data_IF_409583137593
#
_entry.id   IF_409583137593
#
_cell.length_a   1.000
_cell.length_b   1.000
_cell.length_c   1.000
_cell.angle_alpha   90.00
_cell.angle_beta   90.00
_cell.angle_gamma   90.00
#
_symmetry.space_group_name_H-M   'P 1'
#
loop_
_entity.id
_entity.type
_entity.pdbx_description
1 polymer ?
#
# COMPACT_ATOMS: atom_id res chain seq x y z
N UNK A 1 16.44 1.56 -19.21
CA UNK A 1 17.15 0.99 -17.99
C UNK A 1 16.86 0.01 -16.95
N UNK A 2 17.60 -1.08 -17.15
CA UNK A 2 16.49 -2.15 -15.90
C UNK A 2 16.50 -1.74 -14.24
N UNK A 3 15.90 -2.42 -13.59
CA UNK A 3 16.09 -2.27 -12.25
C UNK A 3 17.73 -2.43 -11.84
N UNK A 4 18.27 -3.65 -12.20
CA UNK A 4 19.32 -4.12 -11.68
C UNK A 4 20.39 -3.05 -11.76
N UNK A 5 20.30 -2.39 -13.73
CA UNK A 5 21.36 -1.29 -13.54
C UNK A 5 21.18 -0.37 -12.97
N UNK A 6 20.01 0.06 -12.16
CA UNK A 6 20.26 1.59 -11.58
C UNK A 6 20.52 0.79 -10.56
N UNK A 7 19.88 -0.20 -9.85
CA UNK A 7 20.75 -0.54 -8.43
C UNK A 7 22.20 -0.45 -8.60
N UNK A 8 22.85 -1.18 -9.78
CA UNK A 8 24.45 -0.86 -9.91
C UNK A 8 24.86 0.42 -9.95
N UNK A 9 23.99 1.10 -10.90
CA UNK A 9 24.90 2.77 -11.41
C UNK A 9 24.58 3.33 -10.24
N UNK A 10 23.46 3.40 -8.99
CA UNK A 10 23.44 4.32 -7.80
C UNK A 10 24.34 3.53 -6.57
N UNK A 11 23.56 2.42 -6.56
CA UNK A 11 24.62 2.50 -5.20
C UNK A 11 26.07 2.32 -5.49
N UNK A 12 26.85 2.01 -6.64
CA UNK A 12 28.20 1.47 -7.01
C UNK A 12 29.15 0.95 -5.56
N UNK A 13 30.30 1.77 -5.35
CA UNK A 13 30.87 1.24 -4.49
C UNK A 13 30.36 0.36 -3.39
N UNK A 14 28.97 0.79 -2.74
CA UNK A 14 28.39 0.42 -1.51
C UNK A 14 27.68 -1.05 -2.06
N UNK A 15 27.89 -1.91 -2.83
CA UNK A 15 27.28 -3.08 -3.64
C UNK A 15 27.06 -4.04 -2.21
N UNK A 16 28.10 -4.09 -1.68
CA UNK A 16 28.48 -5.29 -0.55
C UNK A 16 27.37 -4.82 0.77
N UNK A 17 26.72 -3.58 0.98
CA UNK A 17 26.05 -3.47 1.91
C UNK A 17 24.51 -4.03 2.11
N UNK A 18 23.96 -4.18 2.98
CA UNK A 18 22.88 -4.79 3.17
C UNK A 18 21.90 -4.19 2.56
N UNK A 19 21.08 -5.20 1.73
CA UNK A 19 20.13 -4.44 0.46
C UNK A 19 18.55 -5.25 1.56
N UNK A 20 18.36 -6.06 1.71
CA UNK A 20 17.56 -7.25 2.23
C UNK A 20 18.03 -7.32 4.08
N UNK A 21 16.93 -8.05 5.01
CA UNK A 21 16.59 -8.40 5.72
C UNK A 21 15.39 -8.87 6.08
N UNK A 22 15.51 -10.81 6.38
CA UNK A 22 14.46 -11.64 6.53
C UNK A 22 14.71 -12.51 7.63
N UNK A 23 13.91 -12.67 8.90
CA UNK A 23 14.50 -13.03 9.54
C UNK A 23 15.90 -12.77 10.42
N UNK A 24 16.78 -13.95 10.16
CA UNK A 24 18.22 -13.85 9.86
C UNK A 24 18.82 -14.46 8.30
N UNK A 25 18.31 -13.97 7.50
CA UNK A 25 18.96 -13.74 6.45
C UNK A 25 19.42 -12.25 6.00
N UNK A 26 20.10 -12.43 5.69
CA UNK A 26 20.66 -10.94 5.10
C UNK A 26 21.35 -10.90 3.75
N UNK A 27 20.75 -10.21 2.78
CA UNK A 27 21.18 -9.96 1.35
C UNK A 27 21.56 -8.50 0.77
N UNK A 28 22.98 -8.55 0.28
CA UNK A 28 23.53 -7.80 0.05
C UNK A 28 23.53 -7.05 -1.26
N UNK A 29 23.21 -5.99 -1.63
CA UNK A 29 23.11 -5.50 -3.20
C UNK A 29 23.66 -6.03 -4.20
N UNK A 30 25.13 -6.67 -3.80
CA UNK A 30 25.87 -7.54 -4.94
C UNK A 30 25.01 -8.58 -5.37
N UNK A 31 24.53 -9.41 -4.40
CA UNK A 31 23.55 -10.67 -4.55
C UNK A 31 22.58 -10.94 -5.29
N UNK A 32 21.68 -8.87 -5.07
CA UNK A 32 20.71 -8.66 -6.34
C UNK A 32 20.94 -8.57 -7.58
N UNK A 33 21.84 -7.74 -7.93
CA UNK A 33 22.61 -7.40 -9.66
C UNK A 33 22.62 -8.25 -10.34
N UNK A 34 22.13 -8.40 -11.62
CA UNK A 34 22.74 -9.50 -12.28
C UNK A 34 20.94 -9.44 -13.81
N UNK A 35 21.48 -10.26 -14.82
CA UNK A 35 20.32 -10.17 -15.53
C UNK A 35 20.00 -11.90 -15.53
N UNK A 36 18.58 -11.89 -16.23
CA UNK A 36 18.64 -13.68 -16.61
C UNK A 36 17.55 -13.48 -17.77
N UNK A 37 18.23 -13.92 -19.02
CA UNK A 37 17.77 -14.24 -20.33
C UNK A 37 16.32 -15.19 -20.32
N UNK A 38 16.15 -16.06 -19.17
CA UNK A 38 15.36 -17.12 -19.18
C UNK A 38 14.05 -16.93 -19.72
N UNK A 39 13.33 -15.57 -19.22
CA UNK A 39 12.19 -15.00 -20.11
C UNK A 39 11.68 -14.24 -20.69
N UNK A 40 12.81 -13.78 -21.58
CA UNK A 40 13.30 -12.75 -22.91
C UNK A 40 12.07 -12.72 -23.25
N UNK A 41 11.41 -11.69 -23.41
CA UNK A 41 9.77 -10.96 -24.45
C UNK A 41 9.07 -12.00 -23.69
N UNK A 42 8.46 -12.69 -22.71
CA UNK A 42 7.71 -13.31 -21.84
C UNK A 42 6.49 -12.14 -20.70
N UNK A 43 5.61 -12.78 -21.17
CA UNK A 43 4.69 -12.09 -20.05
C UNK A 43 4.69 -13.11 -19.08
N UNK A 44 4.78 -12.58 -17.68
CA UNK A 44 5.08 -13.56 -16.49
C UNK A 44 4.32 -13.05 -15.18
N UNK A 45 3.54 -14.22 -14.55
CA UNK A 45 3.00 -14.31 -13.24
C UNK A 45 3.70 -14.64 -12.42
N UNK A 46 4.56 -13.91 -11.46
CA UNK A 46 4.83 -14.02 -10.08
C UNK A 46 4.42 -14.19 -9.00
N UNK A 47 4.15 -15.88 -8.61
CA UNK A 47 3.53 -16.59 -7.57
C UNK A 47 4.05 -16.97 -6.16
N UNK A 48 5.17 -15.99 -5.66
CA UNK A 48 5.98 -16.17 -4.73
C UNK A 48 6.25 -15.95 -3.33
N UNK A 49 6.13 -16.35 -2.55
CA UNK A 49 6.19 -16.99 -0.72
C UNK A 49 6.93 -15.95 -0.26
N UNK A 50 8.29 -16.19 -0.81
CA UNK A 50 9.09 -15.98 0.20
C UNK A 50 9.49 -14.36 -0.30
N UNK A 51 9.55 -13.25 0.41
CA UNK A 51 9.68 -12.22 -0.10
C UNK A 51 10.92 -11.93 -0.37
N UNK A 52 12.02 -12.29 0.07
CA UNK A 52 13.75 -11.94 -0.56
C UNK A 52 13.56 -12.82 -2.08
N UNK A 53 13.11 -14.19 -2.17
CA UNK A 53 13.12 -14.51 -3.59
C UNK A 53 12.51 -13.62 -4.47
N UNK A 54 10.94 -13.19 -3.92
CA UNK A 54 10.46 -12.25 -4.88
C UNK A 54 11.13 -11.18 -5.17
N UNK A 55 12.03 -10.50 -4.45
CA UNK A 55 12.40 -8.86 -4.77
C UNK A 55 13.68 -9.79 -5.93
N UNK A 56 14.35 -10.37 -5.56
CA UNK A 56 15.65 -11.04 -6.24
C UNK A 56 15.22 -11.26 -7.77
N UNK A 57 13.94 -12.08 -7.92
CA UNK A 57 13.35 -12.52 -9.34
C UNK A 57 12.70 -11.25 -9.50
N UNK A 58 11.95 -10.16 -9.22
CA UNK A 58 12.19 -8.83 -9.78
C UNK A 58 13.07 -8.33 -10.41
N UNK A 59 14.58 -8.06 -9.72
CA UNK A 59 15.51 -7.30 -10.23
C UNK A 59 16.16 -7.85 -11.07
N UNK A 60 15.82 -9.51 -11.13
CA UNK A 60 16.60 -10.27 -12.21
C UNK A 60 15.56 -10.52 -13.65
N UNK A 61 14.70 -10.10 -13.31
CA UNK A 61 13.57 -10.09 -14.60
C UNK A 61 13.31 -8.97 -15.60
N UNK A 62 13.48 -7.72 -14.15
CA UNK A 62 13.35 -6.35 -14.87
C UNK A 62 14.19 -5.95 -16.54
N UNK A 63 13.85 -5.72 -17.34
CA UNK A 63 15.04 -5.33 -18.59
C UNK A 63 14.98 -6.59 -19.40
N UNK A 64 14.24 -8.19 -18.92
CA UNK A 64 14.21 -9.12 -19.65
C UNK A 64 12.66 -9.14 -20.18
N UNK A 65 12.03 -9.66 -19.10
CA UNK A 65 10.84 -9.97 -19.89
C UNK A 65 9.69 -9.08 -20.53
N UNK A 66 9.24 -8.86 -21.02
CA UNK A 66 8.27 -8.22 -21.80
C UNK A 66 6.94 -7.62 -20.46
N UNK A 67 6.34 -8.38 -19.68
CA UNK A 67 5.62 -7.90 -18.42
C UNK A 67 5.81 -8.78 -17.27
N UNK A 68 6.09 -7.99 -16.35
CA UNK A 68 5.49 -8.91 -14.82
C UNK A 68 4.51 -8.41 -13.66
N UNK A 69 4.37 -9.23 -13.77
CA UNK A 69 3.23 -9.19 -12.64
C UNK A 69 3.21 -9.93 -11.45
N UNK A 70 3.31 -9.64 -10.35
CA UNK A 70 3.51 -9.87 -8.90
C UNK A 70 1.96 -10.06 -8.44
N UNK A 71 1.90 -11.46 -7.74
CA UNK A 71 0.63 -11.74 -7.06
C UNK A 71 0.60 -12.06 -5.73
N UNK A 72 0.10 -11.71 -4.56
CA UNK A 72 0.13 -11.77 -3.74
C UNK A 72 -0.42 -12.99 -3.42
N UNK A 73 0.49 -13.99 -2.73
CA UNK A 73 0.43 -15.12 -2.11
C UNK A 73 -1.03 -15.32 -1.02
N UNK A 74 -1.79 -14.36 -0.65
CA UNK A 74 -2.76 -14.53 0.26
C UNK A 74 -3.97 -13.74 -0.31
N UNK A 75 -3.85 -13.77 -1.64
CA UNK A 75 -5.28 -13.48 -2.65
C UNK A 75 -6.23 -14.74 -2.40
N UNK A 76 -7.38 -14.64 -2.54
CA UNK A 76 -8.51 -15.62 -2.63
C UNK A 76 -8.44 -16.01 -3.89
N UNK A 77 -8.58 -17.73 -3.67
CA UNK A 77 -9.06 -18.40 -5.01
C UNK A 77 -9.49 -17.71 -6.51
N UNK A 78 -11.03 -17.27 -6.01
CA UNK A 78 -11.67 -16.73 -6.71
C UNK A 78 -10.85 -15.15 -8.25
N UNK A 79 -10.60 -14.78 -6.76
CA UNK A 79 -9.33 -13.50 -7.43
C UNK A 79 -8.11 -14.01 -8.40
N UNK A 80 -7.38 -14.84 -7.73
CA UNK A 80 -6.33 -15.39 -8.67
C UNK A 80 -7.11 -16.49 -10.07
N UNK A 81 -7.51 -16.82 -10.02
CA UNK A 81 -8.31 -17.41 -11.16
C UNK A 81 -8.65 -16.19 -12.34
N UNK A 82 -9.00 -15.47 -12.14
CA UNK A 82 -9.63 -14.34 -12.37
C UNK A 82 -8.52 -13.84 -13.00
N UNK A 83 -7.52 -13.46 -11.95
CA UNK A 83 -6.51 -13.00 -12.60
C UNK A 83 -5.43 -13.49 -13.95
N UNK A 84 -5.67 -15.00 -13.72
CA UNK A 84 -4.40 -15.69 -14.33
C UNK A 84 -5.15 -16.18 -15.75
N UNK A 85 -6.52 -16.47 -15.69
CA UNK A 85 -7.23 -16.66 -17.01
C UNK A 85 -7.58 -15.11 -17.79
N UNK A 86 -7.47 -14.33 -17.94
CA UNK A 86 -7.90 -13.15 -18.19
C UNK A 86 -6.45 -12.39 -18.94
N UNK A 87 -4.80 -12.91 -18.14
CA UNK A 87 -3.99 -11.95 -18.68
C UNK A 87 -2.99 -12.45 -19.55
N UNK A 88 -3.51 -13.66 -20.60
CA UNK A 88 -2.94 -14.25 -21.54
C UNK A 88 -1.07 -14.25 -20.49
N UNK A 89 -0.86 -14.79 -19.57
CA UNK A 89 0.47 -15.09 -19.27
C UNK A 89 0.95 -16.24 -20.07
N UNK A 90 2.23 -16.12 -19.97
CA UNK A 90 3.49 -17.33 -20.80
C UNK A 90 3.58 -18.30 -19.85
N UNK A 91 4.15 -18.03 -18.42
CA UNK A 91 4.05 -18.61 -17.55
C UNK A 91 4.48 -17.73 -16.03
N UNK A 92 3.69 -19.22 -15.50
CA UNK A 92 3.95 -18.66 -13.68
C UNK A 92 4.99 -18.98 -13.05
N UNK A 93 5.91 -18.57 -12.41
CA UNK A 93 7.11 -18.52 -11.76
C UNK A 93 6.48 -18.81 -10.13
N UNK A 94 6.88 -19.52 -9.34
CA UNK A 94 6.73 -20.09 -7.97
C UNK A 94 7.61 -20.53 -7.37
N UNK A 95 7.66 -20.42 -6.03
CA UNK A 95 8.34 -20.95 -4.60
C UNK A 95 8.08 -22.26 -4.31
N UNK A 96 6.43 -22.07 -4.20
CA UNK A 96 6.09 -22.83 -3.81
C UNK A 96 5.56 -24.50 -4.44
N UNK A 97 5.09 -25.56 -3.13
CA UNK A 97 5.09 -26.59 -3.40
C UNK A 97 4.00 -27.21 -4.74
N UNK A 98 4.20 -27.85 -5.11
CA UNK A 98 2.91 -29.06 -5.91
C UNK A 98 1.68 -28.82 -5.40
N UNK A 99 1.73 -29.03 -4.58
CA UNK A 99 -0.28 -29.50 -3.62
C UNK A 99 -0.11 -27.70 -3.47
N UNK A 100 0.36 -26.36 -3.36
CA UNK A 100 0.18 -25.62 -3.58
C UNK A 100 -0.39 -25.24 -4.77
N UNK A 101 -0.11 -24.97 -5.51
CA UNK A 101 -0.28 -24.97 -7.10
C UNK A 101 -1.06 -25.77 -7.67
N UNK A 102 -1.51 -26.75 -7.16
CA UNK A 102 -3.21 -27.12 -8.27
C UNK A 102 -3.95 -26.27 -8.54
N UNK A 103 -4.09 -25.11 -7.64
CA UNK A 103 -4.83 -24.29 -8.38
C UNK A 103 -4.57 -23.90 -9.91
N UNK A 104 -3.31 -23.82 -10.12
CA UNK A 104 -3.27 -23.64 -11.51
C UNK A 104 -3.00 -24.75 -12.56
N UNK A 105 -3.19 -26.14 -12.15
CA UNK A 105 -3.33 -27.02 -12.94
C UNK A 105 -5.00 -27.11 -14.60
N UNK A 106 -5.76 -26.17 -13.84
CA UNK A 106 -6.85 -25.71 -14.98
C UNK A 106 -6.57 -24.77 -15.73
N UNK A 107 -5.32 -24.05 -15.92
CA UNK A 107 -4.92 -23.22 -16.41
C UNK A 107 -4.11 -23.49 -17.48
N UNK A 108 -4.13 -23.39 -18.68
CA UNK A 108 -2.93 -23.58 -19.74
C UNK A 108 -2.06 -23.16 -19.42
N UNK A 109 -1.31 -22.57 -18.35
CA UNK A 109 -0.32 -21.75 -18.30
C UNK A 109 1.08 -22.84 -17.49
N UNK A 110 2.12 -22.79 -18.42
CA UNK A 110 3.01 -23.81 -17.45
C UNK A 110 3.50 -22.78 -16.15
N UNK A 111 3.80 -24.05 -14.87
CA UNK A 111 4.46 -23.32 -13.83
C UNK A 111 6.37 -23.51 -14.14
N UNK A 112 6.91 -22.60 -13.46
CA UNK A 112 8.24 -22.42 -13.83
C UNK A 112 8.89 -22.55 -12.17
N UNK A 113 9.46 -23.36 -12.05
CA UNK A 113 10.28 -22.84 -10.51
C UNK A 113 11.75 -21.76 -10.06
N UNK A 114 10.90 -20.92 -9.30
CA UNK A 114 11.83 -19.64 -9.31
C UNK A 114 13.38 -20.23 -8.92
N UNK A 115 13.65 -21.70 -8.57
CA UNK A 115 15.20 -21.79 -8.79
C UNK A 115 15.60 -22.17 -10.09
N UNK A 116 14.51 -22.03 -11.11
CA UNK A 116 15.66 -22.13 -12.33
C UNK A 116 15.73 -20.79 -13.06
N UNK A 117 15.15 -19.85 -12.41
CA UNK A 117 15.14 -18.53 -12.68
C UNK A 117 16.46 -17.78 -11.96
N UNK A 118 16.63 -18.42 -10.63
CA UNK A 118 18.29 -17.84 -9.60
C UNK A 118 19.20 -18.38 -10.33
N UNK A 119 19.30 -19.47 -10.81
CA UNK A 119 20.00 -20.47 -11.14
C UNK A 119 21.08 -20.02 -12.85
N UNK A 120 20.04 -19.27 -13.46
CA UNK A 120 20.03 -18.59 -14.76
C UNK A 120 20.52 -17.67 -14.77
N UNK A 121 20.58 -16.52 -13.76
CA UNK A 121 21.34 -15.38 -13.11
C UNK A 121 22.69 -15.51 -13.84
N UNK A 122 23.20 -14.41 -14.57
CA UNK A 122 24.20 -13.93 -15.32
C UNK A 122 24.52 -12.69 -13.93
N UNK A 123 25.79 -12.78 -13.89
CA UNK A 123 26.41 -11.62 -12.75
C UNK A 123 26.23 -10.10 -13.06
N UNK A 124 26.62 -10.50 -15.08
CA UNK A 124 26.95 -9.13 -15.55
C UNK A 124 25.93 -8.97 -16.29
N UNK A 125 25.99 -7.37 -15.40
CA UNK A 125 24.06 -6.73 -15.99
C UNK A 125 24.76 -6.05 -17.31
N UNK A 126 24.02 -6.87 -18.45
CA UNK A 126 23.87 -6.48 -19.67
C UNK A 126 23.12 -5.10 -20.46
N UNK A 127 23.60 -4.58 -21.15
CA UNK A 127 22.27 -3.46 -21.52
C UNK A 127 21.44 -3.98 -22.38
N UNK A 128 20.20 -3.62 -21.82
CA UNK A 128 19.05 -4.16 -22.04
C UNK A 128 18.41 -2.35 -22.94
N UNK A 129 17.53 -3.18 -24.17
CA UNK A 129 16.83 -1.60 -25.10
C UNK A 129 15.41 -2.07 -24.39
N UNK A 130 14.63 -3.37 -23.78
CA UNK A 130 13.43 -3.61 -23.54
C UNK A 130 13.29 -2.79 -21.90
N UNK A 131 11.86 -2.57 -21.99
CA UNK A 131 11.16 -1.70 -20.87
C UNK A 131 10.18 -2.83 -20.65
N UNK A 132 10.61 -3.29 -19.44
CA UNK A 132 9.36 -4.39 -18.67
C UNK A 132 8.14 -3.55 -18.32
N UNK A 133 6.91 -3.95 -18.68
CA UNK A 133 6.05 -3.73 -18.12
C UNK A 133 5.85 -4.02 -16.90
N UNK A 134 5.17 -3.15 -16.01
CA UNK A 134 4.58 -3.66 -14.10
C UNK A 134 3.63 -3.68 -14.40
N UNK A 135 2.63 -4.96 -13.92
CA UNK A 135 1.47 -5.17 -13.63
C UNK A 135 1.08 -5.20 -12.10
N UNK A 136 0.36 -4.15 -12.01
CA UNK A 136 0.08 -4.22 -10.13
C UNK A 136 -1.47 -4.29 -9.97
N UNK A 137 -1.47 -5.68 -9.39
CA UNK A 137 -3.38 -6.04 -9.15
C UNK A 137 -3.90 -5.21 -8.21
N UNK A 138 -4.79 -4.09 -8.67
CA UNK A 138 -5.72 -3.51 -7.47
C UNK A 138 -6.69 -3.75 -7.08
N UNK A 139 -7.27 -3.88 -6.06
CA UNK A 139 -8.49 -4.04 -4.99
C UNK A 139 -9.66 -3.41 -5.59
N UNK A 140 -10.33 -3.66 -6.56
CA UNK A 140 -11.37 -3.17 -7.51
C UNK A 140 -12.33 -2.69 -5.99
N UNK A 141 -13.06 -1.78 -5.93
CA UNK A 141 -14.22 -1.56 -4.97
C UNK A 141 -15.77 -2.69 -5.52
N UNK A 142 -15.31 -3.04 -6.54
CA UNK A 142 -16.49 -3.81 -7.25
C UNK A 142 -16.25 -5.53 -7.08
N UNK A 143 -15.73 -6.19 -6.89
CA UNK A 143 -14.96 -7.43 -6.57
C UNK A 143 -13.98 -7.87 -7.08
N UNK A 144 -13.99 -7.78 -8.55
CA UNK A 144 -12.40 -8.58 -8.60
C UNK A 144 -11.52 -7.46 -9.69
N UNK A 145 -9.85 -7.98 -8.92
CA UNK A 145 -8.81 -7.49 -9.49
C UNK A 145 -8.81 -7.17 -10.60
N UNK A 146 -8.43 -5.64 -10.87
CA UNK A 146 -8.10 -4.90 -12.06
C UNK A 146 -6.43 -4.99 -12.26
N UNK A 147 -5.56 -5.29 -13.33
CA UNK A 147 -4.34 -4.79 -13.40
C UNK A 147 -4.01 -3.66 -13.72
N UNK A 148 -3.18 -2.94 -13.13
CA UNK A 148 -2.84 -1.89 -13.29
C UNK A 148 -1.15 -1.77 -13.68
N UNK A 149 -1.16 -0.87 -15.31
CA UNK A 149 -0.05 -0.66 -16.03
C UNK A 149 1.16 0.47 -15.44
N UNK A 150 2.20 0.00 -15.28
CA UNK A 150 3.25 0.98 -14.97
C UNK A 150 4.33 0.42 -15.43
N UNK A 151 5.43 1.00 -16.00
CA UNK A 151 7.08 1.18 -16.27
C UNK A 151 7.84 1.37 -14.92
N UNK A 152 8.88 0.95 -14.81
CA UNK A 152 10.06 1.08 -13.78
C UNK A 152 10.15 2.98 -13.31
N UNK A 153 10.21 3.58 -14.58
CA UNK A 153 10.41 5.01 -14.40
C UNK A 153 8.81 5.46 -13.74
N UNK A 154 8.04 5.15 -13.90
CA UNK A 154 7.19 5.13 -13.32
C UNK A 154 6.39 5.39 -12.04
N UNK A 155 6.65 3.90 -11.54
CA UNK A 155 6.96 3.57 -10.29
C UNK A 155 8.33 4.02 -9.35
N UNK A 156 9.70 4.31 -10.15
CA UNK A 156 10.60 4.42 -9.27
C UNK A 156 10.51 6.49 -9.45
N UNK A 157 9.54 6.90 -9.90
CA UNK A 157 9.67 8.23 -9.75
C UNK A 157 10.17 9.27 -9.10
N UNK A 158 9.55 8.97 -7.84
CA UNK A 158 9.61 8.95 -6.50
C UNK A 158 11.23 8.89 -5.91
N UNK A 159 11.41 8.07 -5.97
CA UNK A 159 12.54 7.85 -5.79
C UNK A 159 14.17 8.14 -6.37
N UNK A 160 13.53 8.22 -7.80
CA UNK A 160 14.53 8.98 -8.86
C UNK A 160 14.71 10.07 -8.51
N UNK A 161 14.01 10.97 -7.76
CA UNK A 161 14.34 12.46 -7.70
C UNK A 161 15.35 12.55 -6.66
N UNK A 162 15.69 11.63 -5.72
CA UNK A 162 16.91 12.37 -5.28
C UNK A 162 18.73 11.91 -6.03
N UNK A 163 19.09 12.89 -6.23
CA UNK A 163 20.07 12.60 -7.57
C UNK A 163 21.22 12.26 -6.69
N UNK A 164 21.34 11.92 -4.94
CA UNK A 164 22.62 11.47 -4.70
C UNK A 164 21.82 10.69 -3.75
N UNK A 165 22.73 8.82 -3.53
CA UNK A 165 22.69 8.24 -2.77
C UNK A 165 22.89 8.98 -1.00
N UNK A 166 22.18 9.12 0.08
CA UNK A 166 22.56 9.89 0.97
C UNK A 166 23.38 8.56 1.58
N UNK A 167 24.76 9.53 2.63
CA UNK A 167 25.59 8.44 2.89
C UNK A 167 25.37 7.72 4.33
N UNK A 168 24.12 7.92 4.70
CA UNK A 168 23.60 6.99 5.70
C UNK A 168 22.50 6.19 5.20
N UNK A 169 22.87 5.29 5.97
CA UNK A 169 21.89 4.16 5.58
C UNK A 169 20.86 3.76 6.40
N UNK A 170 19.68 4.93 5.47
CA UNK A 170 18.37 4.30 6.76
C UNK A 170 18.08 2.68 6.58
N UNK A 171 17.35 2.27 7.33
CA UNK A 171 16.30 1.17 7.68
C UNK A 171 15.21 0.97 7.50
N UNK A 172 15.03 0.62 6.85
CA UNK A 172 13.15 0.71 6.45
C UNK A 172 11.97 -0.65 6.49
N UNK A 173 11.76 -0.57 7.28
CA UNK A 173 10.57 -1.56 7.91
C UNK A 173 9.24 -1.46 6.91
N UNK A 174 9.02 -3.27 6.23
CA UNK A 174 8.07 -3.02 5.48
C UNK A 174 6.71 -3.45 6.21
N UNK A 175 5.53 -3.01 6.06
CA UNK A 175 4.56 -3.02 6.51
C UNK A 175 3.35 -3.33 5.33
N UNK A 176 3.55 -2.81 4.34
CA UNK A 176 2.95 -3.42 2.94
C UNK A 176 3.16 -4.12 1.98
N UNK A 177 2.31 -5.47 1.48
CA UNK A 177 2.50 -6.17 1.04
C UNK A 177 3.14 -5.53 -0.15
N UNK A 178 4.56 -6.53 -0.87
CA UNK A 178 5.64 -5.47 -1.85
C UNK A 178 5.25 -6.23 -3.19
N UNK A 179 4.09 -6.99 -3.83
CA UNK A 179 2.64 -6.85 -4.72
C UNK A 179 2.18 -5.90 -4.95
N UNK A 180 1.96 -4.95 -3.94
CA UNK A 180 1.24 -3.49 -4.04
C UNK A 180 1.78 -2.29 -4.38
N UNK A 181 1.05 -1.92 -5.13
CA UNK A 181 2.01 -0.09 -5.03
C UNK A 181 2.63 -0.01 -4.17
N UNK A 182 1.88 0.99 -3.07
CA UNK A 182 2.89 1.51 -1.72
C UNK A 182 3.74 0.71 -1.01
N UNK A 183 3.99 -0.90 -0.97
CA UNK A 183 5.13 -2.37 -1.26
C UNK A 183 6.13 -1.61 -2.05
N UNK A 184 5.57 -1.48 -3.17
CA UNK A 184 6.70 -1.18 -4.48
C UNK A 184 7.29 -0.01 -4.00
N UNK A 185 6.51 1.13 -3.77
CA UNK A 185 7.13 2.66 -3.53
C UNK A 185 8.57 2.42 -1.99
N UNK A 186 8.26 1.68 -1.30
CA UNK A 186 9.53 1.50 0.03
C UNK A 186 10.30 0.76 -0.43
N UNK A 187 9.88 -0.64 -1.64
CA UNK A 187 11.02 -1.30 -2.04
C UNK A 187 12.01 -0.37 -3.12
N UNK A 188 11.29 -0.23 -4.01
CA UNK A 188 12.13 0.91 -5.01
C UNK A 188 12.68 2.28 -4.01
N UNK A 189 12.54 2.69 -3.30
CA UNK A 189 12.94 4.00 -2.27
C UNK A 189 14.18 3.00 -1.83
N UNK A 190 14.34 1.77 -0.86
CA UNK A 190 14.90 1.31 -0.46
C UNK A 190 15.79 0.60 -1.57
N UNK A 191 15.89 0.00 -2.74
CA UNK A 191 16.81 -0.48 -3.31
C UNK A 191 17.42 1.01 -4.26
N UNK A 192 16.65 1.81 -4.80
CA UNK A 192 17.14 2.96 -5.38
C UNK A 192 17.99 3.80 -4.79
N UNK A 193 18.37 4.04 -3.66
CA UNK A 193 18.82 4.99 -2.63
C UNK A 193 19.66 3.89 -1.60
N UNK A 194 20.00 2.92 -1.98
CA UNK A 194 20.93 2.05 -1.50
C UNK A 194 20.57 2.09 0.06
N UNK A 195 19.51 1.95 0.66
CA UNK A 195 18.82 1.40 2.23
C UNK A 195 18.87 0.28 2.20
N UNK A 196 18.48 -0.24 3.78
CA UNK A 196 18.43 -1.73 4.47
C UNK A 196 16.93 -1.62 3.90
N UNK A 197 16.14 -2.84 4.20
CA UNK A 197 14.76 -3.10 3.73
C UNK A 197 14.90 -4.31 4.35
N UNK A 198 14.18 -4.30 5.63
CA UNK A 198 13.90 -5.50 6.52
C UNK A 198 12.46 -5.61 6.21
N UNK A 199 12.14 -6.61 5.52
CA UNK A 199 10.65 -7.52 4.91
C UNK A 199 10.42 -8.09 5.69
N UNK A 200 8.82 -8.58 5.30
CA UNK A 200 7.78 -9.10 6.41
C UNK A 200 7.10 -9.62 5.49
N UNK A 201 6.56 -10.93 5.91
CA UNK A 201 5.43 -11.39 4.84
C UNK A 201 4.12 -11.27 5.05
N UNK A 202 2.85 -10.71 4.12
CA UNK A 202 1.80 -10.48 4.60
C UNK A 202 0.69 -11.02 5.55
N UNK A 203 1.36 -12.54 5.85
CA UNK A 203 0.86 -13.36 6.79
C UNK A 203 1.34 -13.20 8.24
N UNK A 204 3.30 -12.36 8.49
CA UNK A 204 3.31 -12.55 9.51
C UNK A 204 2.15 -11.24 11.01
N UNK A 205 2.21 -11.77 12.38
CA UNK A 205 1.44 -10.99 12.61
C UNK A 205 2.30 -9.57 12.70
N UNK A 206 1.27 -8.32 13.04
CA UNK A 206 2.10 -7.20 13.37
C UNK A 206 2.87 -7.20 14.52
N UNK A 207 2.56 -8.19 15.71
CA UNK A 207 3.42 -7.67 16.70
C UNK A 207 4.74 -8.33 16.57
N UNK A 208 4.77 -9.67 15.58
CA UNK A 208 5.82 -9.98 14.99
C UNK A 208 6.78 -9.50 14.01
N UNK A 209 6.12 -8.10 13.44
CA UNK A 209 7.32 -7.13 12.68
C UNK A 209 7.86 -6.16 13.38
N UNK A 210 7.37 -6.02 14.10
CA UNK A 210 7.26 -4.86 15.37
C UNK A 210 8.72 -5.13 16.16
N UNK A 211 8.91 -6.76 16.68
CA UNK A 211 9.60 -7.47 17.47
C UNK A 211 11.10 -7.15 16.77
N UNK A 212 10.73 -7.57 15.01
CA UNK A 212 11.40 -7.63 14.35
C UNK A 212 12.41 -6.10 13.74
N UNK A 213 11.36 -4.83 13.83
CA UNK A 213 11.86 -4.00 13.48
C UNK A 213 12.59 -3.51 14.62
N UNK A 214 12.26 -3.72 16.11
CA UNK A 214 12.78 -2.74 16.69
C UNK A 214 14.53 -3.76 17.18
N UNK A 215 14.08 -5.65 16.74
CA UNK A 215 15.68 -6.12 16.75
C UNK A 215 16.77 -5.44 15.95
N UNK A 216 16.11 -5.13 14.26
CA UNK A 216 17.12 -4.58 13.35
C UNK A 216 17.06 -3.12 13.45
N UNK A 217 16.40 -2.80 14.37
CA UNK A 217 16.97 -0.95 14.48
C UNK A 217 16.45 -0.43 13.70
N UNK A 218 15.16 -0.92 13.23
CA UNK A 218 14.66 0.42 11.87
C UNK A 218 14.52 1.88 12.44
N UNK A 219 14.38 2.38 11.58
CA UNK A 219 14.60 4.16 11.29
C UNK A 219 13.51 4.56 11.02
N UNK A 220 13.18 4.09 9.87
CA UNK A 220 11.75 4.50 9.12
C UNK A 220 10.49 3.22 8.49
N UNK A 221 9.44 3.95 8.82
CA UNK A 221 8.51 2.98 8.54
C UNK A 221 7.61 3.71 7.65
N UNK A 222 7.08 3.13 6.49
CA UNK A 222 5.44 3.46 6.16
C UNK A 222 4.44 2.14 6.20
N UNK A 223 3.31 3.07 6.97
CA UNK A 223 2.37 2.09 6.88
C UNK A 223 0.79 2.54 7.19
N UNK A 224 0.05 2.27 6.73
CA UNK A 224 -1.83 2.55 6.83
C UNK A 224 -2.45 3.44 8.22
N UNK A 225 -2.68 4.40 8.10
CA UNK A 225 -3.30 4.45 9.78
C UNK A 225 -3.79 3.59 10.98
N UNK A 226 -4.04 2.69 9.84
CA UNK A 226 -5.19 1.50 10.87
C UNK A 226 -3.64 0.44 11.37
N UNK A 227 -2.89 0.32 10.31
CA UNK A 227 -1.80 -0.54 11.05
C UNK A 227 -0.67 0.54 12.27
N UNK A 228 -0.46 1.72 11.73
CA UNK A 228 -0.18 2.63 13.23
C UNK A 228 -0.67 2.32 14.00
N UNK A 229 -1.91 2.14 14.18
CA UNK A 229 -2.77 1.77 15.35
C UNK A 229 -2.25 0.94 16.18
N UNK A 230 -2.49 -0.35 15.34
CA UNK A 230 -1.90 -1.53 15.71
C UNK A 230 -0.36 -1.45 16.19
N UNK A 231 0.54 -1.08 15.54
CA UNK A 231 1.78 -0.96 16.08
C UNK A 231 2.23 -0.03 17.53
N UNK A 232 1.16 0.71 17.53
CA UNK A 232 1.41 1.93 19.06
C UNK A 232 0.72 0.29 20.15
N UNK A 233 -0.18 -0.29 19.71
CA UNK A 233 -0.83 -1.32 20.77
C UNK A 233 0.11 -2.23 21.31
N UNK A 234 1.73 -2.27 20.15
CA UNK A 234 2.08 -3.07 20.59
C UNK A 234 3.51 -2.20 21.89
N UNK A 235 2.74 -1.62 22.43
CA UNK A 235 3.43 -0.96 23.43
C UNK A 235 4.79 -0.82 23.63
N UNK A 236 5.49 -1.61 24.62
CA UNK A 236 7.15 -1.48 25.22
C UNK A 236 8.28 -2.18 23.56
N UNK A 237 7.41 -3.10 22.91
CA UNK A 237 7.83 -3.25 21.74
C UNK A 237 7.75 -1.90 20.72
N UNK A 238 7.03 -1.50 20.61
CA UNK A 238 7.03 -0.39 19.63
C UNK A 238 8.00 0.75 19.79
N UNK A 239 7.96 0.85 21.00
CA UNK A 239 8.77 1.89 21.89
C UNK A 239 10.45 1.82 21.96
N UNK A 240 11.06 0.57 21.60
CA UNK A 240 12.19 0.48 20.98
C UNK A 240 12.85 0.79 19.80
N UNK A 241 11.76 0.78 18.68
CA UNK A 241 11.76 0.75 17.08
C UNK A 241 12.78 2.60 17.59
N UNK A 242 14.14 2.72 16.94
CA UNK A 242 14.44 4.05 16.59
C UNK A 242 14.07 4.59 16.01
N UNK A 243 12.83 5.32 15.60
CA UNK A 243 12.12 5.73 14.44
C UNK A 243 13.15 6.81 14.69
N UNK A 244 12.99 7.23 12.96
CA UNK A 244 13.75 9.24 12.45
C UNK A 244 12.02 9.27 11.76
N UNK A 245 11.77 8.47 11.04
CA UNK A 245 10.54 8.81 10.15
C UNK A 245 9.76 7.67 10.14
N UNK A 246 8.49 8.62 10.04
CA UNK A 246 6.58 7.66 9.97
C UNK A 246 5.85 8.38 8.75
N UNK A 247 5.95 7.04 8.07
CA UNK A 247 4.79 7.83 7.28
C UNK A 247 3.59 7.11 6.90
N UNK A 248 2.60 7.07 6.78
CA UNK A 248 1.09 7.31 6.96
C UNK A 248 0.63 7.32 4.98
N UNK A 249 0.27 6.52 5.20
CA UNK A 249 -0.59 6.21 3.44
C UNK A 249 -1.40 5.06 3.03
N UNK A 250 -2.24 5.33 2.11
CA UNK A 250 -3.52 4.34 1.88
C UNK A 250 -4.86 4.64 2.39
N UNK A 251 -5.05 5.44 3.55
CA UNK A 251 -5.70 5.81 4.49
C UNK A 251 -5.73 6.81 4.76
N UNK A 252 -6.93 8.12 4.79
CA UNK A 252 -7.11 8.90 5.32
C UNK A 252 -6.37 8.96 6.81
N UNK A 253 -5.36 9.58 7.05
CA UNK A 253 -5.01 10.01 8.35
C UNK A 253 -5.36 11.17 9.53
N UNK A 254 -6.22 10.86 10.24
CA UNK A 254 -6.92 11.96 11.15
C UNK A 254 -5.90 12.32 12.44
N UNK A 255 -6.44 13.40 12.94
CA UNK A 255 -6.02 13.89 13.98
C UNK A 255 -5.63 13.55 14.95
N UNK A 256 -6.22 12.38 15.69
CA UNK A 256 -6.12 11.64 17.02
C UNK A 256 -4.84 10.50 16.47
N UNK A 257 -4.53 9.63 15.56
CA UNK A 257 -3.32 9.03 15.10
C UNK A 257 -2.29 10.15 14.71
N UNK A 258 -2.43 11.31 14.28
CA UNK A 258 -1.05 12.04 13.89
C UNK A 258 -0.70 12.41 15.65
N UNK A 259 -1.25 12.96 16.69
CA UNK A 259 -1.21 13.16 18.19
C UNK A 259 -0.54 12.26 18.93
N UNK A 260 -1.58 10.79 18.55
CA UNK A 260 -1.01 9.66 19.15
C UNK A 260 0.91 9.29 18.67
N UNK A 261 0.85 9.22 17.39
CA UNK A 261 2.19 9.65 16.85
C UNK A 261 3.27 10.15 17.49
N UNK A 262 3.27 11.54 17.55
CA UNK A 262 3.62 12.34 17.99
C UNK A 262 4.36 12.47 19.15
N UNK A 263 3.19 11.86 20.09
CA UNK A 263 3.47 11.56 21.54
C UNK A 263 4.58 10.26 22.05
N UNK A 264 4.31 9.50 21.14
CA UNK A 264 4.71 8.31 20.99
C UNK A 264 6.35 8.44 20.40
N UNK A 265 6.60 9.30 19.83
CA UNK A 265 7.41 9.07 18.90
C UNK A 265 7.79 10.27 18.35
N UNK A 266 8.21 10.80 19.95
CA UNK A 266 8.42 12.91 19.57
C UNK A 266 9.53 13.50 18.44
N UNK A 267 10.49 13.17 18.48
CA UNK A 267 11.51 13.41 17.68
C UNK A 267 11.70 12.59 16.37
N UNK A 268 10.66 12.15 15.71
CA UNK A 268 10.62 11.16 14.23
C UNK A 268 9.73 12.33 13.64
N UNK A 269 10.30 12.77 12.26
CA UNK A 269 9.14 13.66 11.27
C UNK A 269 8.00 12.46 11.35
N UNK A 270 6.60 13.01 10.90
CA UNK A 270 5.74 12.29 10.57
C UNK A 270 5.10 12.96 9.94
N UNK A 271 4.86 12.08 8.25
CA UNK A 271 4.49 12.64 7.19
C UNK A 271 3.31 11.51 6.86
N UNK A 272 1.75 12.59 6.21
CA UNK A 272 1.45 11.85 5.93
C UNK A 272 1.48 11.84 4.50
N UNK A 273 0.54 10.81 3.27
CA UNK A 273 0.63 10.79 1.93
C UNK A 273 -0.75 10.05 1.22
N UNK A 274 -1.04 11.55 0.01
CA UNK A 274 -1.87 10.79 -0.67
C UNK A 274 -1.07 9.85 -1.92
N UNK A 275 -2.08 8.75 -2.03
CA UNK A 275 -1.76 8.15 -3.64
C UNK A 275 -2.71 7.18 -3.93
N UNK A 276 -2.32 6.45 -4.85
CA UNK A 276 -2.96 5.52 -5.55
C UNK A 276 -2.24 4.67 -6.41
N UNK A 277 -2.69 3.58 -6.97
CA UNK A 277 -2.33 2.89 -7.87
C UNK A 277 -2.38 3.32 -9.47
N UNK A 278 -3.59 4.06 -9.48
CA UNK A 278 -3.75 4.40 -11.02
C UNK A 278 -3.21 6.18 -11.22
N UNK A 279 -3.25 6.48 -10.24
CA UNK A 279 -3.06 8.21 -10.47
C UNK A 279 -1.13 8.37 -9.92
N UNK A 280 -0.57 7.26 -9.29
CA UNK A 280 0.74 7.35 -8.55
C UNK A 280 0.83 7.89 -6.92
N UNK A 281 2.13 8.68 -6.75
CA UNK A 281 2.20 9.34 -5.38
C UNK A 281 1.59 11.06 -5.85
N UNK A 282 0.64 11.15 -5.34
CA UNK A 282 -0.01 12.45 -5.16
C UNK A 282 0.62 13.96 -4.16
N UNK A 283 0.26 13.16 -3.30
CA UNK A 283 0.66 14.66 -1.71
C UNK A 283 1.64 14.03 -0.46
N UNK A 284 2.06 15.13 -0.03
CA UNK A 284 3.01 14.27 1.13
C UNK A 284 3.02 15.72 1.83
N UNK A 285 2.86 15.05 3.09
CA UNK A 285 3.34 16.27 4.30
C UNK A 285 3.19 16.33 5.21
N UNK A 286 4.11 17.24 6.03
CA UNK A 286 5.22 16.42 7.35
C UNK A 286 4.97 17.96 8.54
N UNK A 287 2.98 18.16 8.62
CA UNK A 287 2.99 19.37 9.51
C UNK A 287 2.36 18.97 10.84
N UNK A 288 2.07 17.55 10.83
CA UNK A 288 1.54 16.62 12.03
C UNK A 288 0.04 17.31 12.02
N UNK A 289 -0.79 17.93 11.05
CA UNK A 289 -2.21 18.30 11.28
C UNK A 289 -2.99 17.21 9.70
N UNK A 290 -4.13 17.02 10.18
CA UNK A 290 -4.60 16.27 9.35
C UNK A 290 -5.29 17.09 8.17
N UNK A 291 -5.30 16.23 6.64
CA UNK A 291 -5.80 16.79 5.66
C UNK A 291 -4.41 17.42 4.89
N UNK A 292 -4.71 17.86 3.92
CA UNK A 292 -3.12 18.51 3.40
C UNK A 292 -3.93 20.21 3.01
N UNK A 293 -2.91 20.97 3.37
CA UNK A 293 -2.89 22.70 2.72
C UNK A 293 -3.51 22.76 1.43
N UNK A 294 -4.58 23.99 1.38
CA UNK A 294 -4.82 24.41 0.09
C UNK A 294 -4.10 24.81 -1.07
N UNK A 295 -2.68 25.35 -0.05
CA UNK A 295 -1.75 25.68 -1.14
C UNK A 295 -0.62 24.57 -1.81
N UNK A 296 -0.99 23.37 -1.66
CA UNK A 296 -1.05 22.15 -2.95
C UNK A 296 -1.79 22.39 -4.07
N UNK A 297 -2.45 23.24 -4.25
CA UNK A 297 -3.38 23.49 -5.60
C UNK A 297 -2.92 24.45 -6.16
N UNK A 298 -1.66 24.72 -5.72
CA UNK A 298 -0.75 25.42 -6.97
C UNK A 298 0.38 24.66 -7.18
N UNK A 299 0.32 24.58 -8.40
CA UNK A 299 0.92 23.68 -9.24
C UNK A 299 2.97 23.59 -9.19
N UNK A 300 2.95 25.07 -8.94
CA UNK A 300 4.54 25.38 -8.80
C UNK A 300 5.60 25.00 -7.29
N UNK A 301 4.66 24.11 -6.27
CA UNK A 301 4.75 23.94 -5.06
C UNK A 301 5.31 22.24 -5.19
N UNK A 302 4.69 21.50 -5.99
CA UNK A 302 4.77 19.86 -5.55
C UNK A 302 5.53 18.85 -6.62
N UNK A 303 5.41 17.80 -6.15
CA UNK A 303 5.77 16.59 -7.03
C UNK A 303 5.11 16.02 -7.94
N UNK A 304 3.35 16.21 -7.64
CA UNK A 304 2.50 16.31 -8.85
C UNK A 304 1.68 17.60 -8.55
N UNK A 305 0.78 18.10 -9.87
CA UNK A 305 0.03 18.65 -10.17
C UNK A 305 -1.28 18.37 -9.15
N UNK A 306 -2.10 19.28 -8.78
CA UNK A 306 -3.57 18.72 -7.96
C UNK A 306 -4.08 19.68 -8.56
N UNK A 307 -6.15 19.80 -8.94
CA UNK A 307 -6.90 19.99 -8.98
C UNK A 307 -8.13 19.74 -8.19
N UNK A 308 -9.29 20.44 -7.83
CA UNK A 308 -10.33 19.95 -7.29
C UNK A 308 -11.21 20.47 -8.14
N UNK A 309 -12.01 19.58 -8.87
CA UNK A 309 -13.22 20.08 -9.82
C UNK A 309 -14.70 18.69 -9.17
N UNK A 310 -15.60 20.20 -9.12
CA UNK A 310 -16.75 19.18 -8.44
C UNK A 310 -16.67 18.51 -7.48
N UNK A 311 -15.60 18.66 -6.58
CA UNK A 311 -15.77 18.16 -5.09
C UNK A 311 -14.85 16.88 -5.37
N UNK A 312 -14.36 16.85 -6.35
CA UNK A 312 -13.06 15.75 -6.94
C UNK A 312 -12.16 15.89 -7.28
N UNK A 313 -11.30 14.66 -6.47
CA UNK A 313 -9.44 15.09 -6.66
C UNK A 313 -8.97 14.40 -8.03
N UNK A 314 -8.24 15.82 -8.75
CA UNK A 314 -7.38 15.37 -9.84
C UNK A 314 -6.04 15.18 -9.54
N UNK A 315 -5.47 14.67 -10.29
CA UNK A 315 -3.69 14.34 -10.39
C UNK A 315 -3.09 14.46 -11.45
N UNK A 316 -2.18 14.72 -11.82
CA UNK A 316 -1.22 15.06 -12.66
C UNK A 316 0.32 14.84 -12.29
N UNK A 317 0.66 13.15 -12.35
CA UNK A 317 2.00 12.81 -11.49
C UNK A 317 2.65 12.14 -12.58
N UNK A 318 4.13 12.44 -12.33
CA UNK A 318 5.32 11.57 -13.08
C UNK A 318 5.30 10.27 -12.23
N UNK A 319 4.60 9.50 -11.73
CA UNK A 319 4.42 8.29 -11.23
C UNK A 319 3.45 7.70 -11.43
N UNK A 320 2.42 8.23 -12.13
CA UNK A 320 1.05 7.86 -12.32
C UNK A 320 1.24 6.68 -13.59
N UNK A 321 0.18 5.94 -13.58
CA UNK A 321 0.40 4.73 -14.37
C UNK A 321 -0.28 4.57 -15.52
N UNK A 322 -0.15 4.11 -16.74
CA UNK A 322 -0.95 4.36 -18.29
C UNK A 322 -2.09 3.94 -18.49
N UNK A 323 -2.54 2.62 -17.70
CA UNK A 323 -3.57 2.27 -18.24
C UNK A 323 -4.22 0.59 -17.26
N UNK A 324 -5.48 0.80 -17.41
CA UNK A 324 -5.86 -0.81 -17.11
C UNK A 324 -5.57 -1.74 -18.43
N UNK A 325 -4.91 -3.11 -18.03
CA UNK A 325 -5.44 -3.72 -19.15
C UNK A 325 -6.65 -4.28 -19.32
N UNK A 326 -6.83 -4.22 -20.72
CA UNK A 326 -7.93 -4.44 -21.16
C UNK A 326 -9.07 -3.39 -21.13
N UNK A 327 -8.35 -2.03 -20.89
CA UNK A 327 -8.47 -1.09 -20.32
C UNK A 327 -8.18 0.28 -21.35
N UNK A 328 -9.31 1.48 -21.07
CA UNK A 328 -8.80 2.73 -21.49
C UNK A 328 -7.55 3.51 -20.73
N UNK A 329 -6.86 4.60 -20.91
CA UNK A 329 -5.75 5.35 -20.55
C UNK A 329 -6.29 6.04 -19.55
N UNK A 330 -5.69 6.16 -18.42
CA UNK A 330 -6.47 6.57 -17.30
C UNK A 330 -6.33 8.41 -17.32
N UNK A 331 -5.69 8.81 -18.24
CA UNK A 331 -4.70 10.18 -18.36
C UNK A 331 -6.01 10.65 -19.45
N UNK A 332 -6.53 11.83 -19.35
CA UNK A 332 -7.04 13.03 -20.31
C UNK A 332 -6.00 13.52 -21.27
N UNK A 333 -6.32 14.00 -22.56
CA UNK A 333 -5.59 14.95 -22.99
C UNK A 333 -4.43 15.74 -22.59
N UNK A 334 -4.67 15.98 -21.69
CA UNK A 334 -3.78 16.96 -20.78
C UNK A 334 -3.17 16.40 -19.47
N UNK A 335 -2.96 14.82 -19.26
CA UNK A 335 -2.23 14.13 -18.70
C UNK A 335 -2.88 14.39 -17.18
N UNK A 336 -4.28 14.68 -16.88
CA UNK A 336 -4.94 14.40 -15.76
C UNK A 336 -5.77 13.23 -15.81
N UNK A 337 -5.53 12.89 -14.21
CA UNK A 337 -6.38 11.24 -13.80
C UNK A 337 -7.59 12.11 -12.90
N UNK A 338 -8.57 11.24 -13.16
CA UNK A 338 -9.54 11.84 -11.96
C UNK A 338 -9.58 10.31 -11.23
N UNK A 339 -9.16 10.80 -9.90
CA UNK A 339 -8.74 9.21 -9.03
C UNK A 339 -10.22 9.25 -8.42
N UNK A 340 -11.41 9.50 -8.34
CA UNK A 340 -12.77 9.23 -8.26
C UNK A 340 -12.53 9.39 -6.67
N UNK A 341 -11.68 10.09 -5.88
CA UNK A 341 -11.92 10.33 -4.39
C UNK A 341 -12.55 11.72 -3.96
N UNK A 342 -13.67 11.78 -3.21
CA UNK A 342 -14.09 13.28 -3.02
C UNK A 342 -13.67 14.17 -2.14
N UNK A 343 -13.46 15.60 -2.24
CA UNK A 343 -12.59 16.10 -1.64
C UNK A 343 -13.81 17.51 -0.48
N UNK A 344 -13.21 17.22 0.73
CA UNK A 344 -13.88 18.39 1.27
C UNK A 344 -13.08 19.36 1.80
N UNK A 345 -13.21 20.78 1.59
CA UNK A 345 -12.43 22.08 2.01
C UNK A 345 -12.93 22.67 3.34
N UNK A 346 -12.39 22.51 4.29
CA UNK A 346 -12.05 23.02 5.81
C UNK A 346 -11.02 24.27 6.01
N UNK A 347 -11.77 25.66 6.18
CA UNK A 347 -10.22 26.13 6.91
C UNK A 347 -9.42 26.40 5.65
N UNK A 348 -8.09 26.45 5.53
CA UNK A 348 -7.31 26.01 4.94
C UNK A 348 -6.68 24.92 4.52
N UNK A 349 -7.51 23.67 4.41
CA UNK A 349 -7.15 22.53 4.27
C UNK A 349 -8.20 21.97 3.62
N UNK A 350 -8.08 20.75 3.01
CA UNK A 350 -8.83 20.37 2.20
C UNK A 350 -8.29 18.52 3.02
N UNK A 351 -9.35 17.68 2.65
CA UNK A 351 -9.42 16.23 3.32
C UNK A 351 -10.52 15.50 2.22
N UNK A 352 -9.30 14.29 1.95
CA UNK A 352 -10.04 13.35 1.04
C UNK A 352 -10.91 12.45 1.64
N UNK A 353 -12.13 12.24 1.68
CA UNK A 353 -13.09 11.88 2.38
C UNK A 353 -13.84 10.60 1.99
N UNK A 354 -13.18 9.93 0.96
CA UNK A 354 -13.40 8.84 0.38
C UNK A 354 -13.60 8.74 -1.11
N UNK A 355 -14.24 7.78 -1.52
CA UNK A 355 -14.05 7.32 -3.05
C UNK A 355 -16.06 7.60 -3.24
N UNK A 356 -16.38 8.31 -4.30
CA UNK A 356 -17.55 8.29 -4.62
C UNK A 356 -18.01 6.92 -5.16
N UNK A 357 -17.51 5.99 -5.55
CA UNK A 357 -18.10 4.63 -5.66
C UNK A 357 -18.22 3.47 -3.98
N UNK A 358 -17.60 4.36 -3.33
CA UNK A 358 -17.78 3.56 -1.99
C UNK A 358 -19.27 4.40 -0.89
N UNK A 359 -19.91 5.22 -1.69
CA UNK A 359 -21.45 5.71 -1.39
C UNK A 359 -22.55 4.44 -1.00
N UNK A 360 -23.03 4.65 -0.50
CA UNK A 360 -23.97 3.57 0.20
C UNK A 360 -25.38 4.45 0.20
N UNK A 361 -26.56 4.22 -0.60
CA UNK A 361 -27.48 4.24 -0.78
C UNK A 361 -28.72 3.46 -0.04
N UNK A 362 -28.99 3.90 1.11
CA UNK A 362 -30.30 3.80 1.63
C UNK A 362 -31.15 4.26 1.82
N UNK A 363 -32.35 3.67 0.90
CA UNK A 363 -33.22 4.32 0.64
C UNK A 363 -34.19 5.71 0.31
N UNK A 364 -32.83 6.23 -0.76
CA UNK A 364 -32.21 6.98 -1.58
C UNK A 364 -31.38 8.23 -0.48
N UNK A 365 -31.09 7.93 0.52
CA UNK A 365 -30.62 8.71 0.91
C UNK A 365 -28.43 8.34 0.97
N UNK A 366 -27.82 9.02 0.27
CA UNK A 366 -26.28 8.58 0.17
C UNK A 366 -25.18 9.17 0.99
N UNK A 367 -24.92 8.19 1.68
CA UNK A 367 -24.31 8.25 2.92
C UNK A 367 -22.89 8.20 2.84
N UNK A 368 -21.92 8.74 3.13
CA UNK A 368 -20.21 8.25 2.82
C UNK A 368 -20.28 7.51 4.53
N UNK A 369 -19.43 6.29 4.08
CA UNK A 369 -19.34 5.48 5.45
C UNK A 369 -17.88 6.04 6.28
N UNK A 370 -17.21 6.63 5.18
CA UNK A 370 -15.74 7.08 5.46
C UNK A 370 -16.14 8.73 6.78
N UNK A 371 -16.71 9.12 6.39
CA UNK A 371 -17.09 10.45 6.86
C UNK A 371 -17.38 10.25 8.13
N UNK A 372 -18.25 9.21 8.45
CA UNK A 372 -18.88 8.17 9.75
C UNK A 372 -17.93 7.75 10.80
N UNK A 373 -17.05 6.86 9.64
CA UNK A 373 -15.75 6.41 10.53
C UNK A 373 -14.91 7.71 11.08
N UNK A 374 -14.35 8.65 10.61
CA UNK A 374 -13.54 9.87 10.89
C UNK A 374 -14.07 10.39 12.06
N UNK A 375 -15.85 10.62 12.20
CA UNK A 375 -16.20 11.15 13.62
C UNK A 375 -16.22 10.07 14.35
N UNK A 376 -16.73 8.53 14.19
CA UNK A 376 -16.38 7.72 15.36
C UNK A 376 -14.81 7.98 15.49
N UNK A 377 -14.19 7.93 15.17
CA UNK A 377 -12.61 8.12 15.28
C UNK A 377 -12.36 9.32 16.23
N UNK A 378 -13.12 10.48 16.33
CA UNK A 378 -12.98 11.86 17.18
C UNK A 378 -13.38 11.26 18.52
N UNK A 379 -13.87 10.48 18.90
CA UNK A 379 -14.60 9.80 20.39
C UNK A 379 -13.44 9.60 21.13
N UNK A 380 -12.53 9.90 22.36
CA UNK A 380 -11.58 9.72 22.98
C UNK A 380 -11.16 8.32 23.13
N UNK A 381 -12.38 7.88 23.31
CA UNK A 381 -12.26 6.12 23.76
C UNK A 381 -12.35 5.32 23.11
N UNK A 382 -12.40 5.57 21.34
CA UNK A 382 -12.34 4.61 20.33
C UNK A 382 -10.90 4.73 19.77
N UNK A 383 -10.60 3.72 19.80
CA UNK A 383 -9.06 3.14 18.89
C UNK A 383 -9.13 3.05 17.08
N UNK A 384 -10.19 2.30 17.21
CA UNK A 384 -10.37 2.06 15.52
C UNK A 384 -12.04 1.62 15.41
N UNK A 385 -12.85 1.97 14.04
CA UNK A 385 -14.29 2.12 13.87
C UNK A 385 -13.97 1.96 12.39
N UNK A 386 -14.59 0.82 11.87
CA UNK A 386 -15.31 0.09 10.51
C UNK A 386 -16.61 0.44 10.46
N UNK A 387 -16.64 1.43 9.54
CA UNK A 387 -18.46 1.34 8.97
C UNK A 387 -18.52 1.40 7.43
N UNK A 388 -19.71 0.19 7.27
CA UNK A 388 -19.81 -0.14 5.94
C UNK A 388 -21.49 -0.61 6.20
N UNK A 389 -21.77 -0.71 4.78
CA UNK A 389 -23.21 -1.15 4.33
C UNK A 389 -23.52 -2.29 4.75
N UNK A 390 -24.47 -2.58 5.08
CA UNK A 390 -25.54 -4.05 5.54
C UNK A 390 -26.56 -4.84 4.51
N UNK A 391 -26.64 -5.57 4.01
CA UNK A 391 -27.72 -5.96 3.49
C UNK A 391 -28.65 -6.18 4.40
N UNK A 392 -30.27 -5.55 4.13
CA UNK A 392 -31.20 -5.35 4.81
C UNK A 392 -32.78 -5.35 3.84
N UNK A 393 -33.30 -6.89 4.33
CA UNK A 393 -34.74 -6.76 3.37
C UNK A 393 -35.66 -5.46 2.94
N UNK A 394 -35.98 -4.99 4.20
CA UNK A 394 -36.68 -3.85 4.01
C UNK A 394 -35.80 -2.67 3.07
N UNK A 395 -35.00 -2.28 3.47
CA UNK A 395 -34.13 -1.07 3.22
C UNK A 395 -33.82 -1.01 2.23
N UNK A 396 -33.17 -2.42 1.78
CA UNK A 396 -32.31 -2.22 0.94
C UNK A 396 -30.88 -2.48 1.19
N UNK A 397 -30.56 -1.63 2.08
CA UNK A 397 -28.96 -1.41 2.98
C UNK A 397 -29.31 -0.70 4.08
N UNK A 398 -28.41 -0.72 5.15
CA UNK A 398 -28.17 -0.48 6.71
C UNK A 398 -26.93 0.00 6.52
N UNK A 399 -26.73 1.45 7.73
CA UNK A 399 -25.26 1.56 7.91
C UNK A 399 -24.76 0.62 8.90
N UNK A 400 -24.27 0.07 9.23
CA UNK A 400 -23.47 -0.56 10.17
C UNK A 400 -21.73 -0.21 10.87
N UNK A 401 -21.66 -0.08 11.59
CA UNK A 401 -20.02 0.20 12.67
C UNK A 401 -19.64 -0.83 13.57
N UNK A 402 -18.58 -1.48 13.40
CA UNK A 402 -18.07 -2.15 14.34
C UNK A 402 -16.72 -1.14 15.19
N UNK A 403 -16.61 -0.94 16.30
CA UNK A 403 -15.98 -0.06 17.04
C UNK A 403 -15.22 -0.93 18.11
N UNK A 404 -13.92 -0.42 18.06
CA UNK A 404 -12.94 -1.06 19.01
C UNK A 404 -12.45 -0.06 19.91
N UNK A 405 -12.02 -0.36 21.32
CA UNK A 405 -12.53 0.75 22.46
C UNK A 405 -11.23 0.42 22.64
N UNK A 406 -10.48 1.37 23.82
CA UNK A 406 -9.65 1.52 24.20
C UNK A 406 -9.54 0.30 25.55
N UNK A 407 -8.52 -0.66 25.79
CA UNK A 407 -8.70 -1.65 26.70
C UNK A 407 -8.77 -1.25 28.20
N UNK A 408 -7.74 -0.07 28.65
CA UNK A 408 -7.96 0.75 30.22
C UNK A 408 -9.17 1.27 30.70
N UNK A 409 -10.35 1.34 30.17
CA UNK A 409 -11.67 2.09 30.35
C UNK A 409 -12.78 1.21 30.61
N UNK A 410 -13.44 1.70 31.66
CA UNK A 410 -14.79 1.32 31.23
C UNK A 410 -15.67 0.87 30.32
N UNK A 411 -15.61 -0.28 29.97
CA UNK A 411 -16.11 -0.61 28.87
C UNK A 411 -17.71 -0.09 28.84
N UNK A 412 -18.31 -0.30 29.77
CA UNK A 412 -19.82 0.23 29.65
C UNK A 412 -20.39 1.13 29.57
N UNK A 413 -19.48 2.15 30.18
CA UNK A 413 -19.38 3.62 30.54
C UNK A 413 -19.30 4.06 28.66
N UNK A 414 -18.09 3.72 28.36
CA UNK A 414 -17.49 3.71 27.10
C UNK A 414 -18.49 3.49 25.78
N UNK A 415 -19.35 2.39 25.93
CA UNK A 415 -20.53 1.97 25.37
C UNK A 415 -21.29 3.05 25.31
N UNK A 416 -21.95 3.27 26.45
CA UNK A 416 -23.05 4.47 26.60
C UNK A 416 -22.78 5.72 25.95
N UNK A 417 -21.07 6.28 26.38
CA UNK A 417 -20.70 7.48 25.95
C UNK A 417 -20.97 7.59 24.20
N UNK A 418 -20.28 6.44 23.65
CA UNK A 418 -20.15 6.72 22.23
C UNK A 418 -21.63 6.10 21.86
N UNK A 419 -23.02 6.22 22.33
CA UNK A 419 -23.78 5.85 21.26
C UNK A 419 -24.77 7.43 21.65
N UNK A 420 -24.42 8.04 22.83
CA UNK A 420 -24.85 9.46 23.08
C UNK A 420 -24.09 10.41 21.84
N UNK A 421 -22.51 10.06 21.80
CA UNK A 421 -21.84 10.92 20.72
C UNK A 421 -22.23 11.02 19.67
N UNK A 422 -22.42 9.64 19.05
CA UNK A 422 -23.34 9.27 17.30
C UNK A 422 -24.42 10.05 17.40
N UNK A 423 -25.24 10.26 18.30
CA UNK A 423 -26.61 11.22 17.95
C UNK A 423 -26.42 12.17 18.12
N UNK A 424 -25.21 12.85 18.75
CA UNK A 424 -24.95 14.50 18.83
C UNK A 424 -24.02 15.03 17.75
N UNK A 425 -23.47 14.30 17.33
CA UNK A 425 -22.06 14.24 15.84
C UNK A 425 -22.85 14.39 15.13
N UNK A 426 -23.59 13.07 14.54
CA UNK A 426 -24.04 12.62 13.68
C UNK A 426 -25.78 13.34 13.22
N UNK A 427 -26.23 13.44 11.96
CA UNK A 427 -27.14 13.31 11.71
C UNK A 427 -27.86 11.95 11.41
N UNK A 428 -29.30 12.10 11.33
CA UNK A 428 -29.99 11.18 11.62
C UNK A 428 -30.11 9.85 10.57
N UNK A 429 -29.57 10.13 9.10
CA UNK A 429 -29.51 9.60 8.02
C UNK A 429 -27.95 9.20 8.43
N UNK A 430 -26.99 9.23 9.33
CA UNK A 430 -25.48 9.30 8.60
C UNK A 430 -25.19 8.13 9.80
N UNK A 431 -26.33 7.62 11.07
CA UNK A 431 -26.35 7.08 12.30
C UNK A 431 -26.32 5.67 11.95
N UNK A 432 -25.60 4.86 12.28
CA UNK A 432 -25.12 3.51 12.31
C UNK A 432 -26.73 2.72 12.43
N UNK A 433 -27.39 2.00 11.79
CA UNK A 433 -28.62 1.59 12.68
C UNK A 433 -28.05 0.15 13.85
N UNK A 434 -26.86 -0.67 12.93
CA UNK A 434 -26.03 -1.66 13.68
C UNK A 434 -24.80 -0.86 14.29
N UNK A 435 -24.38 -0.88 15.87
CA UNK A 435 -23.12 -0.92 16.10
C UNK A 435 -22.83 -2.06 17.06
N UNK A 436 -21.69 -2.48 16.59
CA UNK A 436 -21.30 -3.62 17.26
C UNK A 436 -19.42 -3.24 17.85
N UNK A 437 -19.19 -3.59 19.68
CA UNK A 437 -18.27 -3.54 20.02
C UNK A 437 -17.67 -4.37 19.85
N UNK A 438 -16.48 -4.67 19.62
CA UNK A 438 -15.29 -5.73 18.96
C UNK A 438 -14.20 -5.52 19.75
N UNK A 439 -13.34 -6.93 20.26
CA UNK A 439 -11.82 -6.49 20.82
C UNK A 439 -10.97 -6.12 19.60
N UNK A 440 -11.35 -6.70 18.50
CA UNK A 440 -10.44 -6.60 17.25
C UNK A 440 -11.30 -6.33 15.95
N UNK A 441 -10.30 -5.36 15.13
CA UNK A 441 -10.86 -5.03 13.86
C UNK A 441 -9.70 -5.53 12.92
N UNK A 442 -9.97 -6.67 11.83
CA UNK A 442 -9.02 -6.77 10.97
C UNK A 442 -8.90 -5.82 9.95
N UNK A 443 -7.52 -5.47 9.72
CA UNK A 443 -6.60 -5.13 8.55
C UNK A 443 -7.13 -6.29 7.50
N UNK A 444 -6.48 -5.64 6.35
CA UNK A 444 -6.49 -6.53 5.17
C UNK A 444 -5.31 -6.99 4.92
N UNK A 445 -4.99 -7.72 4.26
CA UNK A 445 -3.61 -7.83 3.29
C UNK A 445 -3.04 -6.50 2.80
N UNK A 446 -4.13 -5.96 2.11
CA UNK A 446 -3.42 -4.32 1.82
C UNK A 446 -3.41 -3.15 2.70
N UNK A 447 -3.49 -3.98 3.78
CA UNK A 447 -2.90 -3.36 5.11
C UNK A 447 -4.37 -1.79 5.54
N UNK A 448 -5.03 -1.94 4.69
CA UNK A 448 -6.32 -1.32 4.87
C UNK A 448 -7.42 -2.11 5.78
N UNK A 449 -8.52 -1.04 6.14
CA UNK A 449 -9.66 -2.23 7.11
C UNK A 449 -10.31 -3.50 5.89
N UNK A 450 -10.83 -4.01 6.36
CA UNK A 450 -11.09 -5.43 6.11
C UNK A 450 -12.58 -4.85 5.43
N UNK A 451 -12.76 -4.90 3.84
CA UNK A 451 -14.05 -4.49 3.89
C UNK A 451 -15.63 -5.62 4.44
N UNK A 452 -16.59 -5.37 5.26
CA UNK A 452 -17.37 -6.39 5.64
C UNK A 452 -18.40 -6.49 4.70
N UNK A 453 -18.57 -7.52 3.90
CA UNK A 453 -19.49 -7.57 2.78
C UNK A 453 -20.46 -8.48 3.33
#
# INVERSE_FOLDING_TARGET
MSLSRLISSRVGPSLDRIALVEKNNKVAFSSLVGTCSAMHEKKVALFINNTLTLVKTLVLLDGSAQTICPISTVINKRELVHLVSRNEFHFVISDMSEKDLEIFSNFNVPLFKVSDILLNKKSKVEPTNQSTTWLIPTSGTTSLPKLVSHTLASLGAASLRQKKIVEKNEIWGQFYDVTRYAGYQILLNSLLNGHTLVTSSPKDPIQQRVERCAKECVTHISATPSQWRKILMSGESAKRIPLEQIVLGGEAADQQILNALSNFYPKAKITHTYASTEAGLGLSVSDRLAGFPLQFLDSSKGFSEIKIHDGRLFLKSPSSASKYIGGNWFKDSQGWIDTGDLVKIEGDRFFVIGRESGIINMGGDKVNPENVRQTLLEHPDVIQANVFGKKNPITGMILAANIQLKASIDQEIAKASIKIYIKENLQEKNRPRLVKFVDDIKIANTGKLKSVI
#
